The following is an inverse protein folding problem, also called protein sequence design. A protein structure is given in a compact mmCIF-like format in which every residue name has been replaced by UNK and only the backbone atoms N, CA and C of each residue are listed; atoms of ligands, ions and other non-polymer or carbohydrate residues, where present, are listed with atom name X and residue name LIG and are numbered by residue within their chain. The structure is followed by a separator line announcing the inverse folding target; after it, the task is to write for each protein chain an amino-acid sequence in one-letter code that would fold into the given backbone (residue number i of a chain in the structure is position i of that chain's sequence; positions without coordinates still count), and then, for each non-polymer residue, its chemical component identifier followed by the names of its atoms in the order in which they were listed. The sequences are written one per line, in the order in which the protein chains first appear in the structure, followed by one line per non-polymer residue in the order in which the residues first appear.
data_IF_629554294143
#
_entry.id   IF_629554294143
#
_cell.length_a   1.000
_cell.length_b   1.000
_cell.length_c   1.000
_cell.angle_alpha   90.00
_cell.angle_beta   90.00
_cell.angle_gamma   90.00
#
_symmetry.space_group_name_H-M   'P 1'
#
loop_
_entity.id
_entity.type
_entity.pdbx_description
1 polymer ?
#
# COMPACT_ATOMS: atom_id res chain seq x y z
N UNK A 1 -18.19 -30.85 -21.65
CA UNK A 1 -16.72 -30.33 -22.43
C UNK A 1 -15.93 -29.62 -21.09
N UNK A 2 -15.07 -30.13 -20.53
CA UNK A 2 -14.42 -29.68 -19.69
C UNK A 2 -13.08 -29.16 -20.33
N UNK A 3 -12.93 -27.72 -20.71
CA UNK A 3 -11.70 -27.44 -21.45
C UNK A 3 -10.60 -27.50 -19.82
N UNK A 4 -9.98 -28.34 -20.28
CA UNK A 4 -8.42 -28.76 -19.60
C UNK A 4 -7.84 -27.23 -19.81
N UNK A 5 -7.79 -26.02 -18.88
CA UNK A 5 -7.02 -24.84 -18.63
C UNK A 5 -5.36 -25.60 -18.64
N UNK A 6 -4.69 -26.33 -19.41
CA UNK A 6 -3.30 -26.41 -19.31
C UNK A 6 -2.80 -24.94 -18.71
N UNK A 7 -1.80 -25.43 -17.47
CA UNK A 7 -0.96 -24.03 -17.46
C UNK A 7 -0.20 -23.71 -18.42
N UNK A 8 -0.32 -22.50 -18.56
CA UNK A 8 0.74 -21.35 -19.64
C UNK A 8 2.11 -22.25 -18.70
N UNK A 9 3.11 -22.54 -19.96
CA UNK A 9 4.08 -23.05 -19.60
C UNK A 9 5.12 -21.57 -19.00
N UNK A 10 4.84 -21.24 -17.85
CA UNK A 10 5.13 -20.12 -17.07
C UNK A 10 6.97 -20.32 -16.87
N UNK A 11 7.81 -19.63 -17.26
CA UNK A 11 9.23 -20.05 -16.96
C UNK A 11 9.87 -20.12 -15.31
N UNK A 12 9.62 -21.49 -15.34
CA UNK A 12 9.74 -21.76 -14.10
C UNK A 12 10.76 -20.82 -13.41
N UNK A 13 11.89 -20.12 -14.19
CA UNK A 13 12.97 -19.12 -13.59
C UNK A 13 12.61 -18.20 -13.20
N UNK A 14 11.65 -17.18 -14.08
CA UNK A 14 10.75 -16.24 -13.40
C UNK A 14 9.88 -16.15 -12.25
N UNK A 15 9.02 -17.63 -12.60
CA UNK A 15 8.28 -17.71 -11.42
C UNK A 15 8.70 -17.47 -9.71
N UNK A 16 10.63 -18.04 -9.70
CA UNK A 16 11.18 -18.85 -8.98
C UNK A 16 11.70 -17.51 -8.34
N UNK A 17 12.30 -16.33 -9.46
CA UNK A 17 12.50 -15.39 -9.40
C UNK A 17 11.52 -14.42 -8.31
N UNK A 18 10.06 -14.77 -9.02
CA UNK A 18 8.98 -13.46 -8.16
C UNK A 18 8.45 -13.81 -7.45
N UNK A 19 8.59 -15.38 -7.41
CA UNK A 19 8.34 -15.86 -5.66
C UNK A 19 9.45 -15.49 -4.51
N UNK A 20 10.50 -15.09 -4.69
CA UNK A 20 11.64 -14.78 -4.10
C UNK A 20 11.30 -13.28 -3.69
N UNK A 21 11.00 -12.51 -4.68
CA UNK A 21 11.01 -10.93 -4.97
C UNK A 21 9.38 -10.55 -3.39
N UNK A 22 8.89 -11.75 -3.51
CA UNK A 22 7.67 -11.27 -2.66
C UNK A 22 8.06 -12.18 -1.13
N UNK A 23 8.97 -12.80 -1.01
CA UNK A 23 9.01 -12.85 0.27
C UNK A 23 9.54 -12.35 1.79
N UNK A 24 9.94 -11.02 1.22
CA UNK A 24 10.21 -9.78 2.41
C UNK A 24 8.86 -9.29 3.07
N UNK A 25 7.68 -9.11 1.76
CA UNK A 25 6.36 -9.05 2.05
C UNK A 25 5.69 -9.78 3.08
N UNK A 26 5.87 -11.23 2.64
CA UNK A 26 5.43 -12.02 3.83
C UNK A 26 5.92 -12.10 4.95
N UNK A 27 6.90 -12.13 5.32
CA UNK A 27 7.90 -12.13 6.20
C UNK A 27 6.89 -11.10 7.53
N UNK A 28 6.94 -9.62 6.36
CA UNK A 28 5.97 -8.22 6.95
C UNK A 28 5.19 -8.63 7.51
N UNK A 29 4.25 -9.06 6.18
CA UNK A 29 2.63 -9.17 6.59
C UNK A 29 2.23 -10.71 7.85
N UNK A 30 3.17 -11.53 7.57
CA UNK A 30 2.80 -12.48 9.03
C UNK A 30 2.50 -12.37 10.15
N UNK A 31 1.10 -12.70 10.84
CA UNK A 31 0.61 -11.97 12.31
C UNK A 31 -0.04 -10.71 11.64
N UNK A 32 0.14 -10.31 10.90
CA UNK A 32 -0.63 -8.77 10.49
C UNK A 32 -1.94 -8.53 10.50
N UNK A 33 -3.23 -7.69 10.68
CA UNK A 33 -3.58 -7.73 10.67
C UNK A 33 -4.46 -6.98 9.85
N UNK A 34 -5.36 -7.59 8.95
CA UNK A 34 -5.87 -6.42 7.81
C UNK A 34 -7.30 -6.78 7.49
N UNK A 35 -7.96 -5.35 7.21
CA UNK A 35 -9.18 -5.30 7.40
C UNK A 35 -9.48 -4.90 5.55
N UNK A 36 -10.43 -5.77 4.89
CA UNK A 36 -10.83 -5.75 3.47
C UNK A 36 -11.91 -5.57 3.48
N UNK A 37 -12.49 -4.55 3.10
CA UNK A 37 -13.87 -4.20 2.49
C UNK A 37 -14.33 -3.71 1.43
N UNK A 38 -15.43 -4.43 0.98
CA UNK A 38 -15.74 -4.50 -0.40
C UNK A 38 -17.55 -4.20 -0.26
N UNK A 39 -17.92 -3.75 -1.74
CA UNK A 39 -19.17 -3.64 -1.95
C UNK A 39 -19.72 -5.03 -2.52
N UNK A 40 -21.10 -5.17 -2.66
CA UNK A 40 -22.03 -6.24 -2.94
C UNK A 40 -21.77 -6.29 -3.82
N UNK A 41 -20.98 -5.61 -5.12
CA UNK A 41 -20.65 -5.65 -6.68
C UNK A 41 -19.47 -6.65 -6.82
N UNK A 42 -18.69 -6.53 -6.34
CA UNK A 42 -17.37 -7.35 -6.41
C UNK A 42 -17.70 -8.77 -6.03
N UNK A 43 -19.21 -8.94 -5.21
CA UNK A 43 -20.05 -10.74 -4.93
C UNK A 43 -20.65 -10.86 -5.75
N UNK A 44 -21.09 -10.24 -6.70
CA UNK A 44 -21.88 -10.36 -7.51
C UNK A 44 -21.63 -10.79 -8.89
N UNK A 45 -20.22 -10.51 -8.85
CA UNK A 45 -19.38 -10.50 -10.17
C UNK A 45 -18.44 -11.76 -10.61
N UNK A 46 -18.15 -12.31 -12.00
CA UNK A 46 -17.37 -13.05 -12.40
C UNK A 46 -16.22 -13.00 -11.36
N UNK A 47 -15.55 -12.13 -10.60
CA UNK A 47 -14.28 -12.24 -9.88
C UNK A 47 -14.50 -12.18 -7.87
N UNK A 48 -15.81 -12.56 -7.93
CA UNK A 48 -15.76 -13.01 -6.55
C UNK A 48 -15.25 -14.66 -6.29
N UNK A 49 -15.28 -15.24 -7.05
CA UNK A 49 -14.68 -16.54 -6.68
C UNK A 49 -13.06 -16.35 -6.78
N UNK A 50 -12.07 -15.48 -7.16
CA UNK A 50 -11.05 -15.16 -7.38
C UNK A 50 -10.60 -14.36 -6.72
N UNK A 51 -11.53 -13.39 -5.69
CA UNK A 51 -11.62 -12.63 -4.49
C UNK A 51 -11.15 -13.80 -3.34
N UNK A 52 -12.04 -14.90 -3.40
CA UNK A 52 -12.02 -16.18 -2.13
C UNK A 52 -10.74 -16.49 -2.39
N UNK A 53 -10.25 -16.81 -3.46
CA UNK A 53 -8.73 -17.39 -3.76
C UNK A 53 -7.70 -16.32 -3.09
N UNK A 54 -7.67 -15.01 -3.17
CA UNK A 54 -6.68 -14.19 -2.80
C UNK A 54 -6.82 -14.36 -1.45
N UNK A 55 -7.78 -14.10 -0.74
CA UNK A 55 -7.97 -13.74 0.62
C UNK A 55 -8.24 -15.53 0.94
N UNK A 56 -8.30 -16.61 0.65
CA UNK A 56 -7.54 -17.88 1.19
C UNK A 56 -6.17 -17.62 0.95
N UNK A 57 -5.32 -17.76 0.14
CA UNK A 57 -3.61 -16.87 0.05
C UNK A 57 -3.42 -15.90 1.16
N UNK A 58 -3.72 -15.22 0.96
CA UNK A 58 -3.42 -14.05 2.29
C UNK A 58 -3.64 -14.73 3.55
N UNK A 59 -4.43 -15.42 4.35
CA UNK A 59 -4.87 -16.70 5.61
C UNK A 59 -3.85 -17.42 5.30
N UNK A 60 -3.59 -18.30 4.55
CA UNK A 60 -2.92 -19.59 4.41
C UNK A 60 -1.22 -18.74 4.64
N UNK A 61 -0.85 -17.15 4.26
CA UNK A 61 0.30 -16.70 4.56
C UNK A 61 0.67 -16.23 5.97
N UNK A 62 -0.14 -16.42 6.78
CA UNK A 62 -0.82 -16.07 8.14
C UNK A 62 -1.12 -14.80 8.32
N UNK A 63 -1.58 -14.03 7.37
CA UNK A 63 -2.47 -12.68 7.42
C UNK A 63 -3.55 -12.71 8.35
N UNK A 64 -3.91 -12.16 9.04
CA UNK A 64 -5.04 -11.89 9.98
C UNK A 64 -6.30 -10.89 9.85
N UNK A 65 -7.11 -11.58 8.63
CA UNK A 65 -8.37 -11.03 8.18
C UNK A 65 -9.60 -10.85 8.60
N UNK A 66 -10.04 -9.57 8.46
CA UNK A 66 -11.58 -8.97 8.79
C UNK A 66 -11.81 -8.99 7.55
N UNK A 67 -13.36 -9.00 7.23
CA UNK A 67 -13.26 -9.06 6.03
C UNK A 67 -15.11 -8.14 6.13
N UNK A 68 -15.19 -7.13 5.64
CA UNK A 68 -16.19 -6.41 5.62
C UNK A 68 -17.43 -6.31 4.28
N UNK A 69 -18.54 -6.25 4.57
CA UNK A 69 -19.03 -6.53 2.95
C UNK A 69 -20.22 -5.69 3.13
N UNK A 70 -20.05 -4.61 1.83
CA UNK A 70 -21.57 -4.10 1.85
C UNK A 70 -22.82 -5.18 1.15
N UNK A 71 -23.91 -4.33 0.78
CA UNK A 71 -24.67 -4.89 0.12
C UNK A 71 -25.92 -4.43 -1.21
N UNK A 72 -25.09 -3.16 -1.10
CA UNK A 72 -26.08 -2.10 -1.79
C UNK A 72 -26.73 -2.55 -3.20
N UNK A 73 -26.32 -3.03 -3.95
CA UNK A 73 -27.01 -3.45 -5.09
C UNK A 73 -27.97 -4.70 -4.43
N UNK A 74 -27.66 -5.73 -3.89
CA UNK A 74 -28.70 -6.71 -3.49
C UNK A 74 -30.10 -5.89 -3.03
N UNK A 75 -29.85 -4.69 -1.82
CA UNK A 75 -30.79 -3.94 -1.14
C UNK A 75 -31.61 -2.99 -2.50
N UNK A 76 -30.76 -3.06 -2.88
CA UNK A 76 -32.01 -1.94 -4.27
C UNK A 76 -32.61 -3.50 -5.45
N UNK A 77 -32.10 -4.13 -5.65
CA UNK A 77 -32.69 -5.47 -6.42
C UNK A 77 -34.10 -5.65 -5.46
N UNK A 78 -34.10 -5.85 -3.86
CA UNK A 78 -35.06 -6.62 -2.94
C UNK A 78 -35.82 -5.11 -3.25
N UNK A 79 -35.77 -3.47 -2.81
CA UNK A 79 -37.02 -2.87 -2.96
C UNK A 79 -36.97 -2.77 -3.60
N UNK A 80 -36.68 -2.80 -5.46
CA UNK A 80 -37.08 -3.05 -6.46
C UNK A 80 -38.05 -4.10 -7.01
N UNK A 81 -37.89 -5.26 -6.65
CA UNK A 81 -38.85 -6.42 -6.50
C UNK A 81 -39.90 -6.48 -5.20
N UNK A 82 -40.14 -5.76 -4.50
CA UNK A 82 -40.72 -5.45 -3.26
C UNK A 82 -41.90 -4.29 -4.17
N UNK A 83 -41.51 -3.22 -5.24
CA UNK A 83 -42.22 -1.79 -5.76
C UNK A 83 -41.71 -0.64 -4.83
N UNK A 84 -40.83 -1.10 -3.85
CA UNK A 84 -40.19 0.45 -2.86
C UNK A 84 -39.22 1.31 -3.83
N UNK A 85 -39.12 2.42 -3.46
CA UNK A 85 -38.24 3.27 -3.56
C UNK A 85 -37.10 3.20 -2.84
N UNK A 86 -35.50 3.62 -2.73
CA UNK A 86 -34.53 3.69 -2.22
C UNK A 86 -35.02 5.41 -2.18
N UNK A 87 -34.83 6.06 -1.26
CA UNK A 87 -34.40 7.55 -0.32
C UNK A 87 -33.53 7.62 0.46
N UNK A 88 -32.46 8.79 -0.19
CA UNK A 88 -31.37 8.88 0.28
C UNK A 88 -31.25 10.68 0.88
N UNK A 89 -30.46 10.64 1.83
CA UNK A 89 -30.40 12.01 2.47
C UNK A 89 -28.92 12.01 3.01
N UNK A 90 -28.07 13.25 2.32
CA UNK A 90 -26.50 13.25 2.48
C UNK A 90 -25.70 11.83 2.62
N UNK A 91 -26.04 11.45 1.56
CA UNK A 91 -25.69 10.13 0.98
C UNK A 91 -26.00 8.45 2.01
N UNK A 92 -26.64 8.73 3.05
CA UNK A 92 -27.20 7.89 3.84
C UNK A 92 -28.74 7.47 3.10
N UNK A 93 -29.27 5.93 3.47
CA UNK A 93 -30.26 6.17 3.11
C UNK A 93 -31.29 6.13 4.24
N UNK A 94 -32.64 6.94 3.77
CA UNK A 94 -33.29 6.89 4.95
C UNK A 94 -34.25 5.00 4.58
N UNK A 95 -33.90 4.41 6.11
CA UNK A 95 -34.39 3.08 6.28
C UNK A 95 -35.28 3.36 7.03
N UNK A 96 -36.93 3.14 6.34
CA UNK A 96 -37.85 2.71 7.61
C UNK A 96 -38.10 1.17 7.54
N UNK A 97 -39.35 0.64 8.68
CA UNK A 97 -39.32 -0.82 8.67
C UNK A 97 -39.24 -1.88 7.44
N UNK A 98 -40.16 -1.19 6.50
CA UNK A 98 -40.51 -2.12 5.38
C UNK A 98 -38.87 -1.99 4.48
N UNK A 99 -38.12 -0.94 4.22
CA UNK A 99 -36.70 -0.88 3.83
C UNK A 99 -35.96 -1.79 4.68
N UNK A 100 -36.05 -1.80 5.97
CA UNK A 100 -34.78 -2.46 6.55
C UNK A 100 -34.61 -4.20 6.89
N UNK A 101 -36.50 -4.59 6.30
CA UNK A 101 -36.51 -6.01 6.10
C UNK A 101 -35.72 -6.17 4.84
N UNK A 102 -35.95 -5.72 3.47
CA UNK A 102 -34.87 -6.13 2.39
C UNK A 102 -33.19 -5.39 3.07
N UNK A 103 -33.02 -4.85 3.84
CA UNK A 103 -31.78 -4.59 3.90
C UNK A 103 -31.39 -5.90 4.39
N UNK A 104 -31.91 -6.54 5.36
CA UNK A 104 -31.52 -7.53 6.36
C UNK A 104 -31.74 -9.03 5.10
N UNK A 105 -32.51 -9.04 4.36
CA UNK A 105 -32.75 -10.18 3.39
C UNK A 105 -31.56 -10.12 2.68
N UNK A 106 -31.46 -8.76 1.98
CA UNK A 106 -29.94 -8.95 1.49
C UNK A 106 -28.92 -8.91 1.41
N UNK A 107 -28.84 -8.46 2.90
CA UNK A 107 -27.42 -8.48 3.73
C UNK A 107 -27.13 -9.82 4.07
N UNK A 108 -28.04 -10.87 4.41
CA UNK A 108 -28.13 -12.17 4.79
C UNK A 108 -27.75 -12.80 3.96
N UNK A 109 -28.07 -12.99 2.49
CA UNK A 109 -28.08 -13.63 1.23
C UNK A 109 -26.44 -13.14 0.91
N UNK A 110 -25.96 -12.23 0.48
CA UNK A 110 -24.48 -11.74 0.63
C UNK A 110 -23.53 -12.54 1.87
N UNK A 111 -23.80 -12.29 2.60
CA UNK A 111 -23.43 -12.93 3.77
C UNK A 111 -22.79 -14.80 3.70
N UNK A 112 -23.93 -15.39 3.39
CA UNK A 112 -23.92 -16.60 3.70
C UNK A 112 -23.41 -17.11 1.84
N UNK A 113 -23.57 -16.56 0.58
CA UNK A 113 -23.00 -16.06 -0.49
C UNK A 113 -21.21 -16.25 0.09
N UNK A 114 -20.58 -15.13 0.65
CA UNK A 114 -19.20 -14.95 0.77
C UNK A 114 -18.95 -16.20 1.97
N UNK A 115 -19.75 -16.61 2.68
CA UNK A 115 -19.33 -17.80 3.93
C UNK A 115 -19.06 -18.94 2.95
N UNK A 116 -20.27 -19.01 2.25
CA UNK A 116 -19.86 -20.60 0.77
C UNK A 116 -18.89 -20.41 -0.21
N UNK A 117 -18.52 -19.23 -0.52
CA UNK A 117 -17.29 -19.25 -1.18
C UNK A 117 -16.13 -19.51 -0.73
N UNK A 118 -15.96 -18.84 -0.07
CA UNK A 118 -14.69 -19.19 1.78
C UNK A 118 -14.68 -20.71 1.67
N UNK A 119 -16.13 -21.36 1.51
CA UNK A 119 -15.84 -22.97 2.13
C UNK A 119 -15.88 -23.58 1.17
N UNK A 120 -15.03 -23.31 -0.03
CA UNK A 120 -14.81 -24.31 -1.17
C UNK A 120 -13.42 -24.70 -0.88
N UNK A 121 -13.27 -26.12 -1.41
CA UNK A 121 -12.36 -27.24 -1.16
C UNK A 121 -11.81 -28.19 -1.72
N UNK A 122 -12.54 -27.74 -3.12
CA UNK A 122 -12.44 -28.69 -4.34
C UNK A 122 -10.95 -29.12 -4.98
N UNK A 123 -10.54 -30.47 -5.10
CA UNK A 123 -9.54 -30.58 -5.34
C UNK A 123 -8.55 -29.77 -6.72
N UNK A 124 -7.77 -29.56 -7.09
CA UNK A 124 -7.16 -28.93 -8.29
C UNK A 124 -7.76 -27.59 -8.74
N UNK A 125 -8.00 -27.22 -7.31
CA UNK A 125 -8.41 -25.51 -7.53
C UNK A 125 -7.21 -24.36 -6.26
N UNK A 126 -7.45 -23.71 -5.95
CA UNK A 126 -6.64 -22.66 -5.95
C UNK A 126 -6.89 -23.06 -3.54
N UNK A 127 -8.33 -23.16 -3.43
CA UNK A 127 -9.01 -23.32 -2.76
C UNK A 127 -8.69 -25.37 -2.52
N UNK A 128 -7.81 -25.86 -2.49
CA UNK A 128 -7.77 -27.06 -2.24
C UNK A 128 -6.69 -27.18 -1.21
N UNK A 129 -7.01 -28.46 -0.17
CA UNK A 129 -6.58 -28.55 1.37
C UNK A 129 -6.90 -26.79 2.28
N UNK A 130 -7.48 -25.95 1.65
CA UNK A 130 -8.26 -25.31 2.35
C UNK A 130 -9.27 -25.26 4.03
N UNK A 131 -8.32 -24.91 5.01
CA UNK A 131 -8.97 -24.76 6.63
C UNK A 131 -9.77 -23.37 6.87
N UNK A 132 -10.10 -22.33 6.06
CA UNK A 132 -10.74 -21.46 6.23
C UNK A 132 -11.96 -21.88 6.98
N UNK A 133 -11.97 -20.93 8.07
CA UNK A 133 -13.34 -21.02 9.00
C UNK A 133 -13.49 -19.33 9.37
N UNK A 134 -14.94 -19.30 8.54
CA UNK A 134 -15.52 -18.28 8.41
C UNK A 134 -16.38 -18.08 10.34
N UNK A 135 -16.09 -16.82 10.77
CA UNK A 135 -16.96 -16.02 11.96
C UNK A 135 -17.77 -14.91 11.67
N UNK A 136 -18.91 -15.01 12.07
CA UNK A 136 -19.58 -13.58 12.18
C UNK A 136 -19.93 -13.54 13.63
N UNK A 137 -20.56 -12.21 13.74
CA UNK A 137 -21.12 -11.88 15.48
C UNK A 137 -20.91 -10.45 15.67
N UNK A 138 -21.88 -10.46 16.29
CA UNK A 138 -22.31 -8.97 17.32
C UNK A 138 -21.01 -7.62 17.88
N UNK A 139 -20.28 -8.25 17.17
CA UNK A 139 -19.00 -7.39 16.73
C UNK A 139 -19.00 -5.86 17.10
N UNK A 140 -19.89 -5.47 16.76
CA UNK A 140 -20.49 -3.79 16.50
C UNK A 140 -22.26 -3.34 16.42
N UNK A 141 -21.78 -2.50 17.86
CA UNK A 141 -23.05 -2.04 18.62
C UNK A 141 -22.97 -0.79 17.72
N UNK A 142 -24.41 -0.64 16.90
CA UNK A 142 -25.20 0.54 16.57
C UNK A 142 -25.88 1.38 17.26
N UNK A 143 -25.58 2.71 16.79
CA UNK A 143 -26.63 3.98 17.47
C UNK A 143 -27.41 4.54 16.12
N UNK A 144 -28.48 5.08 16.17
CA UNK A 144 -29.00 5.66 15.22
C UNK A 144 -28.59 6.66 14.91
N UNK A 145 -28.84 7.13 13.57
CA UNK A 145 -28.32 9.21 12.84
C UNK A 145 -29.37 9.80 13.60
N UNK A 146 -30.55 9.64 13.67
CA UNK A 146 -31.70 10.22 14.00
C UNK A 146 -32.11 10.73 12.81
N UNK A 147 -32.07 12.29 13.27
CA UNK A 147 -32.78 13.50 12.28
C UNK A 147 -31.90 14.23 12.05
N UNK A 148 -31.53 14.39 10.81
CA UNK A 148 -30.59 15.04 10.00
C UNK A 148 -31.31 16.30 8.97
N UNK A 149 -31.41 17.76 9.21
CA UNK A 149 -31.77 18.41 8.40
C UNK A 149 -33.03 18.34 8.06
N UNK A 150 -33.95 17.68 9.40
CA UNK A 150 -35.45 17.91 9.42
C UNK A 150 -35.88 16.25 8.60
N UNK A 151 -35.10 15.56 8.10
CA UNK A 151 -35.20 14.53 7.82
C UNK A 151 -35.14 13.20 8.87
N UNK A 152 -35.74 12.48 9.16
CA UNK A 152 -35.42 11.29 10.38
C UNK A 152 -34.99 9.96 9.50
N UNK A 153 -33.85 9.60 9.45
CA UNK A 153 -33.14 8.64 8.76
C UNK A 153 -33.92 7.28 9.83
N UNK A 154 -34.70 6.93 10.61
CA UNK A 154 -34.96 6.25 11.12
C UNK A 154 -34.24 5.10 11.47
N UNK A 155 -34.06 3.71 10.82
CA UNK A 155 -33.36 2.56 11.02
C UNK A 155 -31.94 2.65 10.32
N UNK A 156 -31.50 3.96 10.15
CA UNK A 156 -30.17 3.99 9.77
C UNK A 156 -29.20 5.07 11.18
N UNK A 157 -28.43 4.01 10.92
CA UNK A 157 -27.23 4.00 12.20
C UNK A 157 -25.68 3.91 11.76
N UNK A 158 -25.18 4.61 12.61
CA UNK A 158 -24.09 4.88 12.73
C UNK A 158 -22.88 3.77 13.77
N UNK A 159 -21.91 3.28 13.56
CA UNK A 159 -20.88 2.83 14.51
C UNK A 159 -20.90 3.10 16.01
N UNK A 160 -21.26 2.95 16.74
CA UNK A 160 -21.04 3.55 18.50
C UNK A 160 -19.43 2.83 19.03
N UNK A 161 -19.55 1.12 19.03
CA UNK A 161 -18.74 0.76 19.69
C UNK A 161 -18.17 -0.63 18.54
N UNK A 162 -16.87 -0.95 18.50
CA UNK A 162 -16.56 -2.09 18.11
C UNK A 162 -16.01 -2.72 19.43
N UNK A 163 -16.27 -4.13 19.05
CA UNK A 163 -15.49 -5.34 20.47
C UNK A 163 -14.32 -5.63 20.05
N UNK A 164 -13.01 -4.89 19.73
CA UNK A 164 -11.64 -5.12 19.55
C UNK A 164 -11.42 -6.44 20.41
N UNK A 165 -11.92 -6.60 21.59
CA UNK A 165 -11.45 -7.60 22.12
C UNK A 165 -11.76 -9.06 21.69
N UNK A 166 -13.14 -8.88 21.43
CA UNK A 166 -13.24 -10.25 20.98
C UNK A 166 -13.01 -10.33 19.08
N UNK A 167 -12.84 -9.75 18.83
CA UNK A 167 -12.18 -9.60 16.98
C UNK A 167 -10.60 -9.91 17.33
N UNK A 168 -9.81 -9.65 17.89
CA UNK A 168 -8.54 -10.25 18.46
C UNK A 168 -8.87 -11.33 18.85
N UNK A 169 -9.33 -12.12 19.78
CA UNK A 169 -9.79 -13.96 20.06
C UNK A 169 -10.00 -14.62 18.81
N UNK A 170 -10.79 -13.81 18.14
CA UNK A 170 -10.96 -15.29 17.01
C UNK A 170 -10.16 -14.86 15.54
N UNK A 171 -9.26 -13.54 15.77
CA UNK A 171 -8.33 -13.97 14.64
C UNK A 171 -7.23 -14.54 15.13
N UNK A 172 -6.71 -14.35 16.23
CA UNK A 172 -5.93 -15.89 17.21
C UNK A 172 -5.75 -16.86 16.60
N UNK A 173 -7.44 -17.42 17.41
CA UNK A 173 -8.10 -18.89 16.45
C UNK A 173 -7.48 -19.08 15.38
N UNK A 174 -6.98 -17.86 14.50
CA UNK A 174 -7.02 -18.35 12.79
C UNK A 174 -8.49 -18.25 11.61
N UNK A 175 -9.11 -18.07 12.77
CA UNK A 175 -10.39 -17.79 11.53
C UNK A 175 -10.37 -16.10 11.26
N UNK A 176 -11.29 -16.36 9.81
CA UNK A 176 -11.43 -15.09 9.21
C UNK A 176 -12.77 -14.26 10.02
N UNK A 177 -12.75 -12.98 9.98
CA UNK A 177 -13.62 -12.59 10.87
C UNK A 177 -14.79 -11.95 9.46
N UNK A 178 -15.85 -11.99 9.32
CA UNK A 178 -16.91 -11.21 8.21
C UNK A 178 -17.77 -10.91 9.02
N UNK A 179 -18.15 -9.14 8.53
CA UNK A 179 -18.87 -8.47 9.16
C UNK A 179 -19.54 -7.70 8.00
N UNK A 180 -21.01 -7.46 8.41
CA UNK A 180 -21.82 -6.69 7.36
C UNK A 180 -21.97 -5.50 7.48
N UNK A 181 -22.60 -4.39 7.12
CA UNK A 181 -23.44 -3.55 6.81
C UNK A 181 -24.22 -3.00 7.71
N UNK A 182 -24.10 -3.68 8.93
CA UNK A 182 -25.47 -3.86 10.25
C UNK A 182 -24.25 -3.97 11.64
N UNK A 183 -25.23 -3.32 12.49
CA UNK A 183 -25.03 -3.49 13.78
C UNK A 183 -26.09 -3.37 14.58
N UNK A 184 -26.32 -3.80 16.04
CA UNK A 184 -27.29 -3.76 16.71
C UNK A 184 -27.40 -2.74 17.95
N UNK A 185 -28.38 -2.09 18.67
CA UNK A 185 -28.18 -1.10 19.44
C UNK A 185 -27.58 -2.35 20.61
N UNK A 186 -27.77 -1.47 21.72
CA UNK A 186 -28.38 -1.99 23.41
C UNK A 186 -29.61 -2.63 23.74
N UNK A 187 -30.62 -1.75 22.80
CA UNK A 187 -31.69 -2.02 23.01
C UNK A 187 -32.11 -3.49 22.14
N UNK A 188 -31.30 -4.17 21.47
CA UNK A 188 -31.70 -5.27 20.69
C UNK A 188 -32.53 -4.84 18.88
N UNK A 189 -32.49 -3.52 18.75
CA UNK A 189 -32.60 -2.72 17.48
C UNK A 189 -31.41 -3.04 16.38
N UNK A 190 -31.64 -3.27 15.06
CA UNK A 190 -30.64 -3.72 14.14
C UNK A 190 -30.58 -2.24 13.42
N UNK A 191 -29.74 -2.16 13.13
CA UNK A 191 -29.54 -0.63 12.04
C UNK A 191 -28.60 -0.64 11.05
N UNK A 192 -29.32 -0.42 10.09
CA UNK A 192 -28.64 -0.33 8.44
C UNK A 192 -27.31 0.54 8.54
N UNK A 193 -25.85 0.10 8.58
CA UNK A 193 -24.78 1.17 8.55
C UNK A 193 -24.47 1.24 7.21
N UNK A 194 -23.44 2.49 6.45
CA UNK A 194 -22.81 2.16 5.70
C UNK A 194 -21.18 1.07 5.96
N UNK A 195 -21.03 0.37 5.08
CA UNK A 195 -20.28 -0.53 4.85
C UNK A 195 -18.62 -0.07 4.80
N UNK A 196 -18.31 1.31 4.56
CA UNK A 196 -17.04 2.09 4.68
C UNK A 196 -16.91 2.51 6.32
N UNK A 197 -17.95 3.01 6.59
CA UNK A 197 -17.84 3.21 8.42
C UNK A 197 -17.82 2.04 9.04
N UNK A 198 -18.31 1.27 8.92
CA UNK A 198 -18.21 -0.36 9.39
C UNK A 198 -16.57 -0.49 9.38
N UNK A 199 -15.68 -0.76 8.05
CA UNK A 199 -14.47 -1.05 8.21
C UNK A 199 -13.38 0.23 8.33
N UNK A 200 -13.51 1.21 8.39
CA UNK A 200 -13.14 2.50 9.04
C UNK A 200 -13.21 2.10 10.82
N UNK A 201 -14.01 2.12 11.29
CA UNK A 201 -14.16 1.95 12.82
C UNK A 201 -13.16 0.70 13.23
N UNK A 202 -13.71 -0.61 12.15
CA UNK A 202 -13.14 -1.76 12.69
C UNK A 202 -11.26 -2.03 12.73
N UNK A 203 -10.74 -0.85 11.61
CA UNK A 203 -9.75 -0.99 11.37
C UNK A 203 -9.08 -0.08 12.36
N UNK A 204 -9.76 1.30 13.08
CA UNK A 204 -9.28 2.15 14.22
C UNK A 204 -9.39 1.10 15.43
N UNK A 205 -10.19 0.17 15.23
CA UNK A 205 -10.47 0.14 17.50
C UNK A 205 -9.58 -1.47 17.24
N UNK A 206 -9.19 -2.14 16.11
CA UNK A 206 -8.21 -3.55 15.79
C UNK A 206 -6.54 -2.90 16.17
N UNK A 207 -6.45 -1.37 15.28
CA UNK A 207 -5.33 -1.03 15.36
C UNK A 207 -4.80 -2.29 13.69
N UNK A 208 -5.43 -2.03 12.78
CA UNK A 208 -5.20 -3.15 11.79
C UNK A 208 -3.67 -2.18 11.05
N UNK A 209 -3.03 -3.15 10.46
CA UNK A 209 -1.50 -2.66 9.92
C UNK A 209 -2.25 -2.32 8.74
N UNK A 210 -3.01 -2.74 8.02
CA UNK A 210 -3.86 -2.38 6.66
C UNK A 210 -5.19 -2.20 6.39
N UNK A 211 -5.56 -1.57 6.13
CA UNK A 211 -7.40 -1.11 5.43
C UNK A 211 -7.17 -1.23 4.08
N UNK A 212 -7.84 -2.43 3.74
CA UNK A 212 -8.38 -2.30 1.95
C UNK A 212 -9.58 -2.04 1.59
N UNK A 213 -9.93 -1.12 0.78
CA UNK A 213 -11.14 -0.59 0.33
C UNK A 213 -10.85 -1.16 -1.06
N UNK A 214 -11.85 -2.40 -1.14
CA UNK A 214 -12.38 -2.27 -2.99
C UNK A 214 -13.12 -1.87 -3.54
N UNK A 215 -13.15 -1.12 -4.49
CA UNK A 215 -13.76 0.58 -4.83
C UNK A 215 -14.07 -0.20 -6.64
N UNK A 216 -15.39 0.67 -7.28
CA UNK A 216 -15.58 0.75 -8.63
C UNK A 216 -14.32 1.35 -9.61
N UNK A 217 -13.48 2.09 -8.89
CA UNK A 217 -12.51 2.71 -9.38
C UNK A 217 -11.52 2.49 -9.38
N UNK A 218 -10.05 2.40 -9.93
CA UNK A 218 -9.02 1.72 -10.10
C UNK A 218 -8.21 2.57 -8.73
N UNK A 219 -8.46 3.77 -8.36
CA UNK A 219 -7.78 4.45 -7.20
C UNK A 219 -8.15 5.93 -7.20
N UNK A 220 -7.73 7.13 -6.48
CA UNK A 220 -7.94 8.23 -6.29
C UNK A 220 -6.57 8.75 -7.39
N UNK A 221 -7.83 9.63 -8.47
CA UNK A 221 -6.98 10.24 -10.03
C UNK A 221 -6.80 11.76 -9.34
N UNK A 222 -6.10 12.70 -10.15
CA UNK A 222 -5.99 14.00 -10.23
C UNK A 222 -6.71 14.36 -11.14
N UNK A 223 -6.85 15.68 -11.29
CA UNK A 223 -7.61 16.26 -12.42
C UNK A 223 -7.77 16.38 -13.61
N UNK A 224 -6.63 15.27 -14.68
CA UNK A 224 -5.83 14.97 -15.69
C UNK A 224 -6.81 13.55 -15.80
N UNK A 225 -7.27 12.99 -14.73
CA UNK A 225 -7.55 11.80 -14.48
C UNK A 225 -6.12 10.36 -14.44
N UNK A 226 -4.89 11.07 -13.80
CA UNK A 226 -4.38 10.08 -13.02
C UNK A 226 -4.17 9.68 -12.39
N UNK A 227 -3.79 8.36 -12.02
CA UNK A 227 -3.90 7.85 -10.87
C UNK A 227 -2.75 8.59 -9.76
N UNK A 228 -3.14 8.81 -8.63
CA UNK A 228 -2.56 8.89 -7.58
C UNK A 228 -1.66 7.72 -6.65
N UNK A 229 -0.70 6.99 -7.14
CA UNK A 229 -0.42 5.86 -6.22
C UNK A 229 -0.30 5.82 -4.79
N UNK A 230 0.43 7.20 -4.22
CA UNK A 230 0.82 7.46 -2.89
C UNK A 230 0.16 8.43 -2.79
N UNK A 231 -0.63 8.84 -1.79
CA UNK A 231 -1.04 10.46 -0.92
C UNK A 231 -0.72 9.70 0.68
N UNK A 232 0.01 11.43 1.10
CA UNK A 232 -0.61 11.41 2.25
C UNK A 232 -1.89 11.71 2.76
N UNK A 233 -2.04 11.66 4.15
CA UNK A 233 -3.29 11.85 4.79
C UNK A 233 -3.97 13.06 4.58
N UNK A 234 -2.85 14.00 4.71
CA UNK A 234 -3.48 15.29 4.47
C UNK A 234 -3.66 15.86 2.81
N UNK A 235 -2.61 15.39 1.89
CA UNK A 235 -2.90 15.36 0.68
C UNK A 235 -4.50 14.99 0.02
N UNK A 236 -4.79 13.82 0.63
CA UNK A 236 -6.02 13.48 0.33
C UNK A 236 -7.47 13.66 0.88
N UNK A 237 -7.03 14.49 1.77
CA UNK A 237 -8.48 15.17 2.36
C UNK A 237 -8.50 16.24 2.22
N UNK A 238 -7.87 17.01 1.43
CA UNK A 238 -7.77 17.89 0.26
C UNK A 238 -8.40 17.67 -1.04
N UNK A 239 -8.69 16.61 -1.65
CA UNK A 239 -9.12 15.75 -2.57
C UNK A 239 -10.90 15.19 -2.47
N UNK A 240 -11.03 15.19 -1.08
CA UNK A 240 -12.58 14.58 -0.60
C UNK A 240 -13.38 15.44 -1.13
N UNK A 241 -13.01 16.49 -1.36
CA UNK A 241 -15.30 17.20 -2.29
C UNK A 241 -14.12 17.35 -3.82
N UNK A 242 -13.50 16.97 -4.29
CA UNK A 242 -12.49 17.14 -5.86
C UNK A 242 -14.22 16.77 -6.53
N UNK A 243 -14.35 17.78 -7.38
CA UNK A 243 -15.35 17.37 -8.62
C UNK A 243 -15.33 16.18 -9.22
N UNK A 244 -14.30 15.62 -9.78
CA UNK A 244 -14.06 14.86 -10.51
C UNK A 244 -14.20 13.54 -10.14
N UNK A 245 -13.55 13.44 -8.72
CA UNK A 245 -14.02 11.93 -8.06
C UNK A 245 -15.25 11.41 -8.41
N UNK A 246 -15.25 10.21 -8.56
CA UNK A 246 -16.56 9.06 -8.56
C UNK A 246 -17.20 8.91 -7.39
N UNK A 247 -18.40 8.95 -7.45
CA UNK A 247 -19.47 8.61 -5.98
C UNK A 247 -19.00 7.61 -5.18
N UNK A 248 -18.22 6.44 -5.56
CA UNK A 248 -17.96 5.68 -4.76
C UNK A 248 -16.74 6.51 -3.77
N UNK A 249 -15.16 6.35 -4.25
CA UNK A 249 -14.40 7.66 -4.21
C UNK A 249 -15.02 8.71 -2.91
N UNK A 250 -15.61 9.23 -3.47
CA UNK A 250 -16.24 10.29 -2.12
C UNK A 250 -17.27 9.61 -1.04
N UNK A 251 -17.48 8.46 -1.00
CA UNK A 251 -17.49 7.95 0.25
C UNK A 251 -16.23 7.24 1.08
N UNK A 252 -15.38 6.68 0.18
CA UNK A 252 -14.49 5.88 0.53
C UNK A 252 -13.36 6.86 0.92
N UNK A 253 -12.76 7.99 0.77
CA UNK A 253 -11.98 8.55 0.61
C UNK A 253 -12.06 9.42 1.85
N UNK A 254 -12.48 10.28 2.25
CA UNK A 254 -12.82 10.25 3.60
C UNK A 254 -12.76 9.35 4.95
N UNK A 255 -13.32 8.20 4.90
CA UNK A 255 -13.07 7.03 5.65
C UNK A 255 -11.34 6.75 5.79
N UNK A 256 -11.17 6.83 4.60
CA UNK A 256 -9.78 6.24 4.49
C UNK A 256 -8.49 7.03 5.14
N UNK A 257 -8.95 8.72 4.97
CA UNK A 257 -8.47 9.51 5.52
C UNK A 257 -8.65 9.37 6.65
N UNK A 258 -9.69 9.75 7.85
CA UNK A 258 -9.80 9.10 8.86
C UNK A 258 -8.68 7.76 9.64
N UNK A 259 -9.45 6.87 8.89
CA UNK A 259 -8.62 5.70 9.43
C UNK A 259 -7.00 5.65 9.78
N UNK A 260 -6.44 6.81 8.58
CA UNK A 260 -4.84 7.11 8.44
C UNK A 260 -4.59 7.57 9.82
N UNK A 261 -4.97 8.35 9.82
CA UNK A 261 -4.66 9.91 10.96
C UNK A 261 -5.02 9.14 12.14
N UNK A 262 -6.06 8.08 12.41
CA UNK A 262 -6.21 7.82 13.75
C UNK A 262 -5.32 6.35 13.62
N UNK A 263 -4.36 5.91 13.37
CA UNK A 263 -3.28 5.14 13.45
C UNK A 263 -3.63 3.82 12.50
N UNK A 264 -4.14 3.81 11.30
CA UNK A 264 -4.51 2.80 10.57
C UNK A 264 -2.68 2.85 10.14
N UNK A 265 -2.21 1.61 9.68
CA UNK A 265 -0.55 1.67 9.04
C UNK A 265 -0.99 2.21 7.56
N UNK A 266 -1.55 1.49 6.61
CA UNK A 266 -1.46 1.88 5.49
C UNK A 266 -2.99 2.49 5.13
N UNK A 267 -3.85 2.59 4.33
CA UNK A 267 -5.37 2.51 3.72
C UNK A 267 -5.12 2.17 2.39
N UNK A 268 -5.71 1.37 1.51
CA UNK A 268 -5.54 1.13 0.55
C UNK A 268 -6.65 1.44 -0.62
N UNK A 269 -6.78 2.25 -1.57
CA UNK A 269 -8.16 2.41 -2.71
C UNK A 269 -7.64 1.52 -3.75
N UNK A 270 -8.54 0.66 -4.49
CA UNK A 270 -8.15 -0.50 -5.44
C UNK A 270 -9.44 -0.43 -6.17
N UNK A 271 -9.39 -1.21 -7.21
CA UNK A 271 -10.14 -1.24 -8.09
C UNK A 271 -10.40 -2.82 -8.16
N UNK A 272 -11.78 -3.35 -7.62
CA UNK A 272 -11.83 -4.78 -7.82
C UNK A 272 -12.20 -5.42 -9.23
N UNK A 273 -11.87 -4.77 -9.99
CA UNK A 273 -12.08 -5.33 -11.39
C UNK A 273 -11.78 -6.19 -12.37
N UNK A 274 -10.50 -5.92 -11.55
CA UNK A 274 -8.94 -6.42 -12.19
C UNK A 274 -8.70 -8.12 -11.44
N UNK A 275 -8.53 -9.25 -11.96
CA UNK A 275 -8.57 -10.30 -11.63
C UNK A 275 -6.94 -10.38 -10.55
N UNK A 276 -6.87 -10.72 -9.82
CA UNK A 276 -5.31 -10.54 -8.54
C UNK A 276 -5.48 -9.52 -7.74
N UNK A 277 -5.88 -8.04 -8.00
CA UNK A 277 -5.79 -6.98 -7.64
C UNK A 277 -4.86 -7.01 -6.37
N UNK A 278 -5.76 -7.38 -5.57
CA UNK A 278 -5.52 -7.50 -4.14
C UNK A 278 -4.22 -7.61 -3.99
N UNK A 279 -3.67 -9.00 -4.43
CA UNK A 279 -2.24 -9.41 -4.25
C UNK A 279 -1.27 -8.58 -5.05
N UNK A 280 -1.53 -8.24 -6.35
CA UNK A 280 -0.77 -7.00 -6.71
C UNK A 280 -0.59 -5.23 -6.32
N UNK A 281 -1.08 -5.37 -5.52
CA UNK A 281 -1.30 -3.96 -4.43
C UNK A 281 -0.39 -4.61 -3.57
N UNK A 282 -0.56 -5.63 -2.81
CA UNK A 282 -0.66 -5.91 -1.54
C UNK A 282 1.18 -6.33 -1.46
N UNK A 283 1.49 -7.26 -2.64
CA UNK A 283 3.05 -7.94 -2.83
C UNK A 283 3.77 -7.28 -3.70
N UNK A 284 3.73 -6.20 -4.61
CA UNK A 284 4.18 -5.70 -5.27
C UNK A 284 4.79 -4.48 -4.73
N UNK A 285 5.53 -3.44 -5.33
CA UNK A 285 5.91 -2.13 -5.09
C UNK A 285 5.48 -0.76 -5.49
N UNK A 286 5.16 -1.19 -6.66
CA UNK A 286 4.37 -0.21 -7.66
C UNK A 286 2.82 -0.28 -7.10
N UNK A 287 2.31 -1.58 -6.70
CA UNK A 287 0.81 -1.24 -6.22
C UNK A 287 -0.20 -1.12 -7.54
N UNK A 288 -1.38 -1.37 -7.71
CA UNK A 288 -1.41 -0.73 -8.82
C UNK A 288 -3.26 0.01 -8.55
N UNK A 289 -3.31 0.41 -7.19
CA UNK A 289 -4.43 1.06 -6.90
C UNK A 289 -3.95 2.92 -5.95
N UNK A 290 -4.12 3.77 -4.93
CA UNK A 290 -3.81 4.25 -4.34
C UNK A 290 -3.63 3.98 -2.60
N UNK A 291 -2.32 4.07 -2.42
CA UNK A 291 -1.57 4.00 -1.03
C UNK A 291 -2.08 5.43 -0.21
N UNK A 292 -2.62 5.42 0.97
CA UNK A 292 -3.20 6.39 2.00
C UNK A 292 -2.51 6.10 3.28
N UNK A 293 -1.50 6.86 3.90
CA UNK A 293 -0.48 7.24 4.89
C UNK A 293 -0.41 8.33 5.37
N UNK A 294 -0.15 7.90 6.78
CA UNK A 294 -0.21 9.54 7.79
C UNK A 294 1.20 10.60 7.40
N UNK A 295 2.10 9.88 6.84
CA UNK A 295 3.26 10.43 6.48
C UNK A 295 3.93 10.06 5.05
N UNK A 296 4.86 10.38 4.35
CA UNK A 296 5.37 10.27 3.30
C UNK A 296 5.87 8.88 3.59
N UNK A 297 5.43 7.36 2.48
CA UNK A 297 6.48 6.16 2.34
C UNK A 297 7.75 6.64 1.95
N UNK A 298 8.14 7.61 1.00
CA UNK A 298 9.76 8.13 0.91
C UNK A 298 9.93 8.76 2.75
N UNK A 299 11.54 8.33 2.59
CA UNK A 299 12.14 8.79 3.65
C UNK A 299 13.52 8.82 2.91
N UNK A 300 14.11 10.71 3.11
CA UNK A 300 15.04 10.95 3.33
C UNK A 300 16.24 10.21 4.35
N UNK A 301 17.16 9.36 4.70
CA UNK A 301 17.59 9.37 6.18
C UNK A 301 19.50 9.25 5.96
N UNK A 302 19.73 9.22 7.12
CA UNK A 302 21.63 8.68 7.31
C UNK A 302 21.28 7.47 7.63
N UNK A 303 22.49 6.59 6.70
CA UNK A 303 22.50 5.10 7.04
C UNK A 303 23.13 4.43 8.25
N UNK A 304 22.06 3.31 8.70
CA UNK A 304 22.62 3.25 10.33
C UNK A 304 23.21 1.89 9.69
N UNK A 305 23.47 0.94 10.78
CA UNK A 305 24.53 -0.27 11.12
C UNK A 305 23.55 -1.53 10.36
N UNK A 306 22.20 -1.41 10.60
CA UNK A 306 20.55 -2.17 10.39
C UNK A 306 20.72 -1.88 8.56
N UNK A 307 21.26 -1.11 7.84
CA UNK A 307 20.72 -1.16 6.68
C UNK A 307 22.24 -1.48 5.72
N UNK A 308 23.28 -2.13 6.16
CA UNK A 308 24.35 -2.77 5.44
C UNK A 308 23.93 -3.55 4.50
N UNK A 309 23.05 -4.78 4.91
CA UNK A 309 22.11 -5.76 4.09
C UNK A 309 22.17 -5.23 2.74
N UNK A 310 20.66 -4.54 3.00
CA UNK A 310 20.17 -3.83 2.14
C UNK A 310 21.10 -2.76 1.22
N UNK A 311 21.85 -2.11 1.87
CA UNK A 311 22.88 -1.60 0.99
C UNK A 311 23.66 -2.27 -0.13
N UNK A 312 24.36 -3.50 0.51
CA UNK A 312 24.75 -4.46 -0.05
C UNK A 312 23.90 -4.89 -1.45
N UNK A 313 23.14 -5.18 -0.86
CA UNK A 313 21.90 -5.89 -1.97
C UNK A 313 21.85 -4.86 -3.53
N UNK A 314 21.61 -3.27 -2.49
CA UNK A 314 21.79 -2.44 -4.05
C UNK A 314 22.73 -2.34 -4.86
N UNK A 315 24.10 -2.15 -4.26
CA UNK A 315 24.77 -1.72 -4.84
C UNK A 315 25.93 -2.99 -5.45
N UNK A 316 25.50 -3.93 -5.10
CA UNK A 316 26.29 -5.36 -5.46
C UNK A 316 26.36 -5.58 -7.08
N UNK A 317 24.64 -5.15 -7.63
CA UNK A 317 24.95 -5.42 -9.06
C UNK A 317 25.77 -4.19 -9.95
N UNK A 318 25.43 -3.35 -9.28
CA UNK A 318 26.38 -2.26 -9.97
C UNK A 318 27.51 -2.38 -10.19
N UNK A 319 28.66 -2.84 -8.71
CA UNK A 319 29.73 -2.96 -8.45
C UNK A 319 30.16 -4.08 -9.65
N UNK A 320 29.53 -5.62 -10.24
CA UNK A 320 29.64 -6.38 -11.14
C UNK A 320 29.76 -6.13 -12.15
N UNK A 321 28.88 -5.10 -12.71
CA UNK A 321 28.89 -4.37 -14.23
C UNK A 321 29.83 -3.67 -14.27
N UNK A 322 30.87 -2.67 -13.05
CA UNK A 322 31.86 -1.78 -13.03
C UNK A 322 30.67 -0.66 -12.99
N UNK A 323 29.89 -0.34 -12.42
CA UNK A 323 29.33 1.10 -12.33
C UNK A 323 29.73 1.27 -11.63
N UNK A 324 29.91 1.25 -9.90
CA UNK A 324 30.18 1.19 -9.04
C UNK A 324 31.66 0.32 -8.88
N UNK A 325 32.42 1.09 -8.10
CA UNK A 325 33.68 0.50 -7.14
C UNK A 325 33.41 -0.87 -6.01
N UNK A 326 34.11 -1.76 -6.19
CA UNK A 326 33.93 -2.91 -4.72
C UNK A 326 34.19 -1.93 -3.62
N UNK A 327 33.18 -2.43 -2.54
CA UNK A 327 32.95 -1.94 -1.58
C UNK A 327 33.27 -3.28 -0.53
N UNK A 328 34.54 -3.97 -0.14
CA UNK A 328 33.75 -5.03 1.28
C UNK A 328 32.81 -4.69 1.88
N UNK A 329 32.29 -5.43 2.78
CA UNK A 329 31.51 -4.92 3.91
C UNK A 329 32.27 -4.38 5.28
N UNK A 330 33.04 -4.99 5.22
CA UNK A 330 33.96 -3.95 6.46
C UNK A 330 34.48 -2.98 6.38
N UNK A 331 34.27 -2.36 4.83
CA UNK A 331 34.17 -0.65 4.33
C UNK A 331 32.96 -0.46 4.50
N UNK A 332 32.11 -0.62 4.36
CA UNK A 332 30.78 -0.06 4.41
C UNK A 332 30.34 -0.09 5.71
N UNK A 333 30.68 -1.39 6.84
CA UNK A 333 30.20 -1.13 7.96
C UNK A 333 30.78 -0.03 8.72
N UNK A 334 32.20 0.21 8.54
CA UNK A 334 33.52 1.60 9.35
C UNK A 334 32.51 2.91 8.47
N UNK A 335 31.86 3.07 7.45
CA UNK A 335 32.07 4.28 6.60
C UNK A 335 30.08 4.50 6.24
N UNK A 336 29.68 3.72 7.01
CA UNK A 336 28.26 4.11 6.99
C UNK A 336 27.19 5.31 7.13
N UNK A 337 28.04 5.89 8.48
CA UNK A 337 27.73 7.68 8.56
C UNK A 337 28.07 8.27 7.65
N UNK A 338 28.99 7.57 6.32
CA UNK A 338 29.31 9.15 5.27
C UNK A 338 27.87 8.59 4.12
N UNK A 339 26.64 7.55 4.16
CA UNK A 339 25.93 7.36 3.62
C UNK A 339 24.70 7.72 3.75
N UNK A 340 23.92 8.20 2.91
CA UNK A 340 22.27 8.76 2.69
C UNK A 340 22.09 7.65 1.75
N UNK A 341 20.33 7.37 2.66
CA UNK A 341 19.55 6.35 1.93
C UNK A 341 18.46 6.96 1.70
N UNK A 342 17.59 6.79 0.76
CA UNK A 342 15.98 6.96 0.37
C UNK A 342 15.69 5.14 0.62
N UNK A 343 14.50 5.33 1.76
CA UNK A 343 13.62 3.90 1.84
C UNK A 343 12.21 4.54 1.15
N UNK A 344 11.36 3.78 0.43
CA UNK A 344 10.01 3.54 0.48
C UNK A 344 9.71 2.53 0.91
N UNK A 345 8.76 2.49 1.74
CA UNK A 345 7.78 1.98 2.31
C UNK A 345 8.82 0.97 3.71
N UNK A 346 9.76 1.10 4.05
CA UNK A 346 10.81 0.46 4.52
C UNK A 346 11.78 -0.16 4.13
N UNK A 347 11.29 -0.04 2.77
CA UNK A 347 12.84 -0.54 1.70
C UNK A 347 13.95 0.48 1.39
N UNK A 348 15.27 -0.19 1.06
CA UNK A 348 16.08 0.63 0.73
C UNK A 348 16.25 0.67 -0.69
N UNK A 349 15.75 1.69 -1.52
CA UNK A 349 15.50 1.94 -3.17
C UNK A 349 16.96 2.63 -3.55
N UNK A 350 17.32 3.78 -2.80
CA UNK A 350 18.91 4.09 -3.15
C UNK A 350 19.89 4.41 -2.30
N UNK A 351 20.95 5.02 -2.87
CA UNK A 351 22.17 5.45 -1.74
C UNK A 351 22.81 6.66 -2.06
N UNK A 352 23.80 7.34 -1.29
CA UNK A 352 24.67 7.71 -2.04
C UNK A 352 25.07 8.03 -0.68
N UNK A 353 27.03 8.54 -1.16
CA UNK A 353 27.92 8.78 -0.07
C UNK A 353 28.51 10.20 -0.34
N UNK A 354 28.96 10.79 0.65
CA UNK A 354 29.38 12.00 1.31
C UNK A 354 31.18 11.74 1.68
N UNK A 355 32.18 11.80 0.76
CA UNK A 355 33.51 11.74 1.21
C UNK A 355 33.73 13.08 1.26
N UNK A 356 34.46 13.40 2.39
CA UNK A 356 35.95 14.57 2.59
C UNK A 356 37.17 14.85 2.75
N UNK A 357 37.19 15.58 1.49
CA UNK A 357 39.43 15.30 1.33
C UNK A 357 39.77 16.71 1.93
N UNK A 358 39.29 17.46 2.62
CA UNK A 358 39.43 18.71 3.37
C UNK A 358 40.27 19.87 2.06
N UNK A 359 40.01 21.03 2.71
CA UNK A 359 40.47 22.15 1.54
C UNK A 359 38.80 22.65 1.40
N UNK A 360 38.02 22.16 1.62
CA UNK A 360 36.67 22.32 1.08
C UNK A 360 36.04 21.63 -0.33
N UNK A 361 36.83 20.12 -0.54
CA UNK A 361 36.49 19.62 -1.40
C UNK A 361 36.03 18.10 -0.84
N UNK A 362 35.11 17.90 -1.27
CA UNK A 362 34.40 16.61 -1.11
C UNK A 362 34.02 15.78 -2.62
N UNK A 363 33.89 14.50 -2.48
CA UNK A 363 33.45 13.71 -3.21
C UNK A 363 31.65 12.98 -3.01
N UNK A 364 31.07 13.02 -4.24
CA UNK A 364 29.85 12.30 -4.60
C UNK A 364 29.99 11.14 -4.62
N UNK A 365 29.61 10.19 -3.95
CA UNK A 365 30.33 8.78 -4.17
C UNK A 365 28.71 7.46 -4.06
N UNK A 366 28.78 6.62 -5.07
CA UNK A 366 28.06 5.44 -4.91
C UNK A 366 26.47 6.22 -4.42
N UNK A 367 26.31 6.92 -6.02
CA UNK A 367 25.02 7.02 -5.85
C UNK A 367 24.36 6.10 -7.16
N UNK A 368 23.40 5.72 -6.07
CA UNK A 368 22.68 4.18 -6.84
C UNK A 368 21.19 4.36 -6.44
N UNK A 369 20.61 3.87 -7.32
CA UNK A 369 18.84 3.78 -6.88
C UNK A 369 18.31 2.30 -8.06
N UNK A 370 17.65 1.99 -7.19
CA UNK A 370 17.27 -0.04 -7.81
C UNK A 370 16.67 0.62 -8.78
N UNK A 371 16.66 -0.35 -9.82
CA UNK A 371 16.89 -0.29 -11.37
C UNK A 371 14.50 -0.05 -11.73
N UNK A 372 13.91 -0.30 -11.01
CA UNK A 372 12.52 -0.26 -10.50
C UNK A 372 12.14 1.68 -10.10
N UNK A 373 12.85 2.17 -9.76
CA UNK A 373 12.96 3.46 -8.81
C UNK A 373 13.34 4.42 -9.76
N UNK A 374 13.92 3.86 -10.60
CA UNK A 374 14.86 5.56 -11.57
C UNK A 374 14.45 7.06 -11.87
N UNK A 375 12.91 6.54 -12.29
CA UNK A 375 12.61 7.36 -12.87
C UNK A 375 11.72 8.34 -11.97
N UNK A 376 11.66 7.88 -10.48
CA UNK A 376 10.98 8.40 -9.75
C UNK A 376 11.85 9.99 -8.94
N UNK A 377 12.51 10.60 -9.53
CA UNK A 377 13.57 11.33 -8.98
C UNK A 377 14.30 11.25 -7.98
N UNK A 378 14.97 9.72 -7.45
CA UNK A 378 15.14 9.42 -6.22
C UNK A 378 17.00 9.59 -6.09
N UNK A 379 17.36 9.86 -7.52
CA UNK A 379 18.79 10.14 -7.84
C UNK A 379 19.05 11.42 -7.88
N UNK A 380 18.32 12.14 -7.88
CA UNK A 380 18.62 13.90 -7.80
C UNK A 380 17.87 14.45 -6.48
N UNK A 381 17.23 13.78 -5.48
CA UNK A 381 16.71 13.87 -4.39
C UNK A 381 17.74 13.26 -3.27
N UNK A 382 19.07 12.30 -3.39
CA UNK A 382 19.65 11.94 -2.82
C UNK A 382 21.19 12.66 -3.16
N UNK A 383 21.23 13.54 -4.53
CA UNK A 383 21.92 14.58 -4.61
C UNK A 383 21.46 15.35 -3.78
N UNK A 384 20.63 16.58 -4.43
CA UNK A 384 20.52 16.97 -2.88
C UNK A 384 20.94 17.01 -1.58
N UNK A 385 20.49 16.19 -0.89
CA UNK A 385 20.58 15.76 0.41
C UNK A 385 22.28 15.57 0.11
N UNK A 386 23.44 14.79 -0.46
CA UNK A 386 24.62 15.02 -0.34
C UNK A 386 25.21 16.73 -0.48
N UNK A 387 24.35 17.12 -0.88
CA UNK A 387 24.99 18.43 -1.52
C UNK A 387 24.77 19.60 -0.15
N UNK A 388 23.58 19.19 0.51
CA UNK A 388 22.92 19.79 1.61
C UNK A 388 24.04 19.71 2.79
N UNK A 389 24.23 18.39 3.05
CA UNK A 389 25.28 17.73 4.26
C UNK A 389 26.94 18.19 3.88
N UNK A 390 26.97 18.61 2.29
CA UNK A 390 28.39 19.01 2.33
C UNK A 390 28.46 20.56 2.36
N UNK A 391 27.69 21.07 2.01
CA UNK A 391 27.30 22.56 2.45
C UNK A 391 27.34 22.89 4.13
N UNK A 392 26.86 21.89 4.84
CA UNK A 392 26.96 22.09 6.46
C UNK A 392 28.48 21.44 7.03
N UNK A 393 28.98 21.15 6.21
CA UNK A 393 29.97 20.86 6.71
C UNK A 393 31.37 21.71 6.01
N UNK A 394 30.99 22.71 5.19
CA UNK A 394 31.67 24.08 4.77
C UNK A 394 32.44 23.48 3.09
N UNK A 395 31.63 22.76 2.71
CA UNK A 395 32.04 22.33 1.43
C UNK A 395 32.09 22.74 0.53
N UNK A 396 33.17 23.58 -0.62
CA UNK A 396 33.00 24.44 -1.63
C UNK A 396 32.71 23.60 -2.93
N UNK A 397 33.67 22.63 -3.00
CA UNK A 397 33.56 22.00 -4.60
C UNK A 397 33.37 20.21 -4.40
N UNK A 398 32.51 19.65 -4.92
CA UNK A 398 31.97 18.83 -5.04
C UNK A 398 32.08 17.68 -6.44
N UNK A 399 32.72 16.96 -6.00
CA UNK A 399 33.10 15.85 -7.36
C UNK A 399 32.61 14.67 -7.18
N UNK A 400 32.58 13.96 -8.47
CA UNK A 400 31.74 12.79 -8.66
C UNK A 400 32.98 12.19 -10.09
N UNK A 401 33.05 10.42 -9.56
CA UNK A 401 33.59 9.97 -10.77
C UNK A 401 32.60 9.19 -11.14
N UNK A 402 32.67 9.32 -12.59
CA UNK A 402 31.36 8.17 -13.10
C UNK A 402 31.84 7.62 -14.97
N UNK A 403 31.67 6.49 -15.04
CA UNK A 403 31.90 6.09 -16.09
C UNK A 403 30.60 5.75 -17.17
N UNK A 404 29.05 6.59 -17.03
CA UNK A 404 28.30 5.83 -18.13
C UNK A 404 27.22 7.39 -17.64
N UNK A 405 27.39 8.19 -16.48
CA UNK A 405 26.05 8.91 -16.21
C UNK A 405 27.26 10.53 -16.32
N UNK A 406 27.96 11.08 -17.17
CA UNK A 406 28.52 12.32 -17.53
C UNK A 406 27.20 13.29 -17.87
N UNK A 407 26.36 13.01 -18.58
CA UNK A 407 25.14 14.01 -19.17
C UNK A 407 24.27 14.10 -17.87
N UNK A 408 23.50 13.29 -17.22
CA UNK A 408 23.03 13.51 -16.23
C UNK A 408 23.65 14.49 -14.88
N UNK A 409 24.89 14.34 -14.88
CA UNK A 409 25.74 15.03 -13.70
C UNK A 409 26.23 16.81 -14.78
N UNK A 410 25.91 16.84 -16.01
CA UNK A 410 25.83 18.02 -16.59
C UNK A 410 25.01 18.90 -16.28
N UNK A 411 23.45 18.11 -16.96
CA UNK A 411 22.78 18.76 -16.65
C UNK A 411 22.17 19.16 -15.53
N UNK A 412 23.09 18.74 -14.66
CA UNK A 412 22.71 19.43 -12.81
C UNK A 412 24.08 20.07 -12.37
N UNK A 413 24.50 20.93 -13.54
CA UNK A 413 25.72 21.77 -12.94
C UNK A 413 26.90 21.41 -12.65
N UNK A 414 27.25 20.12 -12.71
CA UNK A 414 28.36 19.79 -12.95
C UNK A 414 29.03 20.02 -13.91
N UNK A 415 30.69 20.30 -14.11
CA UNK A 415 31.40 20.53 -15.17
C UNK A 415 32.39 19.36 -15.28
N UNK A 416 32.96 18.99 -16.54
CA UNK A 416 33.42 18.35 -16.95
C UNK A 416 35.22 18.59 -16.23
N UNK A 417 35.80 18.06 -15.41
CA UNK A 417 37.34 17.89 -15.61
C UNK A 417 38.38 17.11 -15.73
N UNK A 418 39.92 17.67 -15.86
CA UNK A 418 40.79 16.41 -15.62
C UNK A 418 40.73 15.81 -14.70
N UNK A 419 41.83 14.73 -14.58
CA UNK A 419 42.24 14.15 -13.47
C UNK A 419 43.25 15.32 -12.05
N UNK A 420 43.71 15.88 -12.46
CA UNK A 420 44.34 16.51 -11.86
C UNK A 420 44.03 18.04 -11.07
N UNK A 421 42.48 17.96 -11.12
CA UNK A 421 41.41 18.51 -10.46
C UNK A 421 40.71 17.82 -9.11
N UNK A 422 41.68 16.82 -9.04
CA UNK A 422 41.19 15.72 -8.14
C UNK A 422 42.02 16.34 -6.60
N UNK A 423 41.70 16.16 -5.89
CA UNK A 423 42.57 15.92 -4.37
C UNK A 423 43.54 14.89 -4.82
N UNK A 424 44.52 15.71 -3.71
CA UNK A 424 45.83 14.90 -4.19
C UNK A 424 45.72 12.88 -3.39
N UNK A 425 45.37 13.18 -2.28
CA UNK A 425 44.54 11.47 -1.94
C UNK A 425 44.10 10.42 -2.93
N UNK A 426 42.55 11.28 -3.75
CA UNK A 426 42.09 10.86 -4.72
C UNK A 426 43.04 10.15 -6.06
N UNK A 427 43.39 11.55 -6.45
CA UNK A 427 44.59 11.19 -7.85
C UNK A 427 45.60 10.15 -7.53
N UNK A 428 45.92 10.21 -6.24
CA UNK A 428 47.10 8.80 -6.39
C UNK A 428 46.34 7.54 -5.89
N UNK A 429 44.83 7.58 -5.76
CA UNK A 429 43.81 6.09 -5.88
C UNK A 429 43.24 6.13 -7.07
N UNK A 430 43.61 6.99 -8.06
CA UNK A 430 42.91 6.70 -9.28
C UNK A 430 42.72 5.99 -10.37
N UNK A 431 41.85 5.08 -10.37
CA UNK A 431 41.77 3.72 -11.82
C UNK A 431 41.77 4.01 -12.83
N UNK A 432 43.45 4.09 -13.42
CA UNK A 432 43.15 4.65 -14.78
C UNK A 432 42.83 3.34 -15.67
N UNK A 433 42.56 2.30 -15.04
CA UNK A 433 42.13 1.17 -16.45
C UNK A 433 40.64 1.57 -16.61
N UNK A 434 40.12 1.89 -14.80
CA UNK A 434 38.28 2.41 -15.35
C UNK A 434 37.92 3.73 -16.19
N UNK A 435 38.84 4.55 -16.20
CA UNK A 435 39.08 5.77 -17.02
C UNK A 435 37.74 6.28 -16.66
N UNK A 436 37.34 6.60 -15.13
CA UNK A 436 36.20 7.33 -15.06
C UNK A 436 35.84 8.63 -15.76
N UNK A 437 35.36 9.20 -15.77
CA UNK A 437 35.63 11.23 -16.03
C UNK A 437 35.63 11.46 -14.85
N UNK A 438 36.31 12.67 -14.17
CA UNK A 438 35.75 13.63 -13.29
C UNK A 438 34.57 14.84 -13.38
N UNK A 439 34.24 14.96 -12.63
CA UNK A 439 32.82 16.34 -13.20
C UNK A 439 33.06 16.84 -11.72
N UNK A 440 33.01 18.27 -11.46
CA UNK A 440 33.31 19.34 -10.46
C UNK A 440 31.98 19.96 -10.65
N UNK A 441 31.47 20.69 -9.13
CA UNK A 441 29.92 21.57 -9.00
C UNK A 441 30.88 22.29 -8.02
N UNK A 442 30.92 23.43 -8.11
CA UNK A 442 30.78 24.55 -7.21
C UNK A 442 29.55 24.76 -5.96
N UNK A 443 29.52 24.36 -4.78
CA UNK A 443 28.58 24.28 -3.78
C UNK A 443 28.08 25.68 -3.68
#
# INVERSE_FOLDING_TARGET
MTTEVKPATANLGEFVSWFRLVTPYINTFRGKTFVVAFGGKAIAGPLARTLAYDVNLLASLGIRLILVHGARPQIEEELREKGLESRYHKGYRVTDAETLDCVLDAVGSVYLEIEALLSQGLPNTPMANSQIRVIGGNFITARPLGVIDGIDLQYSGTVRKVDAEGLKAQLSLGNIVLLSCQGSSPTGEIFNLQMEEVAEAVAIATKADKLVFLTDSQGVTDADGQLLDELTADAAARLTDAAWLSSDLKRYLPCAVRASRLGVGRVHLIGYEQDGALLQELFTMEGIGTVISRESLERIREARADDIGALIALIEPLEEDGTLVHRPREVLEREIEKFSIIEHDGVVVGCAALYEYGDGVAELACLAVHPAHREWGYGEQLMERIQARARAVGVKRLFVLTTRTVHWFIERGFKLESVDALPTEKRQMYNLQRRSKVLIKSL
#
